data_IF_762182534122
#
_entry.id   IF_762182534122
#
_cell.length_a   1.000
_cell.length_b   1.000
_cell.length_c   1.000
_cell.angle_alpha   90.00
_cell.angle_beta   90.00
_cell.angle_gamma   90.00
#
_symmetry.space_group_name_H-M   'P 1'
#
loop_
_entity.id
_entity.type
_entity.pdbx_description
1 polymer ?
#
# COMPACT_ATOMS: atom_id res chain seq x y z
N UNK A 1 -19.00 -20.35 30.03
CA UNK A 1 -18.08 -19.84 29.17
C UNK A 1 -18.44 -20.86 27.80
N UNK A 2 -19.08 -20.43 27.19
CA UNK A 2 -19.05 -21.07 25.43
C UNK A 2 -18.04 -21.27 24.98
N UNK A 3 -17.98 -22.52 24.76
CA UNK A 3 -16.53 -23.48 24.33
C UNK A 3 -16.34 -22.87 22.69
N UNK A 4 -17.46 -22.93 21.69
CA UNK A 4 -17.83 -21.90 20.34
C UNK A 4 -17.21 -20.37 20.15
N UNK A 5 -17.84 -20.01 21.64
CA UNK A 5 -17.14 -18.43 21.77
C UNK A 5 -15.67 -18.42 21.47
N UNK A 6 -14.82 -19.14 22.15
CA UNK A 6 -13.35 -19.12 22.54
C UNK A 6 -12.43 -19.80 20.77
N UNK A 7 -13.52 -20.95 20.51
CA UNK A 7 -12.93 -20.76 19.09
C UNK A 7 -13.23 -20.50 17.82
N UNK A 8 -14.17 -19.40 18.39
CA UNK A 8 -14.34 -18.18 16.54
C UNK A 8 -13.58 -17.48 16.94
N UNK A 9 -13.28 -16.79 18.47
CA UNK A 9 -11.92 -15.44 18.77
C UNK A 9 -10.91 -16.43 18.07
N UNK A 10 -10.38 -17.38 18.60
CA UNK A 10 -9.13 -18.16 18.14
C UNK A 10 -8.80 -18.23 16.59
N UNK A 11 -9.85 -18.56 15.84
CA UNK A 11 -9.33 -18.63 14.38
C UNK A 11 -10.04 -17.17 14.30
N UNK A 12 -10.37 -15.86 14.44
CA UNK A 12 -10.59 -15.01 14.08
C UNK A 12 -9.15 -14.48 14.50
N UNK A 13 -8.77 -14.44 15.30
CA UNK A 13 -7.41 -14.10 15.85
C UNK A 13 -6.10 -14.71 14.88
N UNK A 14 -6.13 -15.71 14.75
CA UNK A 14 -5.30 -16.88 13.71
C UNK A 14 -5.13 -16.14 11.88
N UNK A 15 -6.17 -15.80 11.80
CA UNK A 15 -6.96 -14.77 10.29
C UNK A 15 -6.04 -14.27 10.48
N UNK A 16 -6.24 -12.73 11.33
CA UNK A 16 -5.59 -11.40 11.41
C UNK A 16 -3.89 -11.99 11.38
N UNK A 17 -3.68 -12.43 12.20
CA UNK A 17 -2.33 -12.95 12.06
C UNK A 17 -1.59 -13.22 10.84
N UNK A 18 -2.63 -14.02 10.36
CA UNK A 18 -1.99 -14.61 9.02
C UNK A 18 -2.14 -13.67 8.04
N UNK A 19 -2.91 -12.89 7.96
CA UNK A 19 -2.96 -11.60 6.72
C UNK A 19 -1.90 -10.68 6.93
N UNK A 20 -1.50 -10.06 8.78
CA UNK A 20 -0.64 -9.44 9.32
C UNK A 20 0.89 -9.79 8.44
N UNK A 21 0.80 -11.14 8.20
CA UNK A 21 2.46 -11.80 8.12
C UNK A 21 2.11 -11.81 6.54
N UNK A 22 1.52 -12.37 5.38
CA UNK A 22 1.19 -11.81 4.36
C UNK A 22 1.19 -10.35 3.87
N UNK A 23 0.60 -9.65 4.41
CA UNK A 23 0.59 -8.01 4.30
C UNK A 23 2.08 -7.61 4.17
N UNK A 24 3.21 -7.98 5.09
CA UNK A 24 4.71 -7.36 5.16
C UNK A 24 4.96 -8.49 4.50
N UNK A 25 4.76 -9.72 4.02
CA UNK A 25 5.58 -10.29 2.79
C UNK A 25 5.63 -9.64 1.48
N UNK A 26 4.47 -9.35 0.91
CA UNK A 26 3.99 -8.48 0.04
C UNK A 26 4.40 -7.32 -0.27
N UNK A 27 4.58 -6.64 0.89
CA UNK A 27 4.59 -5.30 0.78
C UNK A 27 6.67 -5.49 1.28
N UNK A 28 7.02 -6.59 2.22
CA UNK A 28 8.76 -6.13 1.43
C UNK A 28 9.00 -6.81 -0.12
N UNK A 29 8.28 -7.86 -0.46
CA UNK A 29 8.74 -7.99 -1.79
C UNK A 29 8.72 -6.66 -3.36
N UNK A 30 7.55 -6.16 -2.56
CA UNK A 30 7.20 -4.99 -3.41
C UNK A 30 8.79 -3.97 -3.41
N UNK A 31 8.85 -3.30 -2.13
CA UNK A 31 9.85 -2.74 -1.59
C UNK A 31 11.11 -3.34 -2.12
N UNK A 32 11.64 -4.73 -2.96
CA UNK A 32 12.89 -5.28 -3.30
C UNK A 32 12.90 -5.36 -4.65
N UNK A 33 11.44 -4.64 -5.44
CA UNK A 33 11.46 -4.86 -6.69
C UNK A 33 12.36 -3.57 -7.35
N UNK A 34 13.08 -3.81 -8.08
CA UNK A 34 14.18 -2.61 -8.47
C UNK A 34 12.83 -2.22 -10.04
N UNK A 35 13.00 -0.62 -9.45
CA UNK A 35 12.71 0.31 -10.11
C UNK A 35 12.01 1.59 -9.53
N UNK A 36 12.12 2.26 -10.20
CA UNK A 36 10.88 3.95 -9.64
C UNK A 36 9.27 4.07 -9.91
N UNK A 37 8.48 3.78 -8.80
CA UNK A 37 7.29 4.10 -9.21
C UNK A 37 6.84 5.49 -9.44
N UNK A 38 7.07 5.91 -9.39
CA UNK A 38 7.25 7.45 -10.05
C UNK A 38 7.91 7.22 -11.37
N UNK A 39 8.96 7.05 -11.73
CA UNK A 39 9.01 6.90 -13.34
C UNK A 39 8.19 6.51 -14.14
N UNK A 40 7.52 5.11 -13.49
CA UNK A 40 6.80 3.89 -13.38
C UNK A 40 5.71 4.81 -14.20
N UNK A 41 4.86 5.75 -13.03
CA UNK A 41 3.86 5.92 -13.36
C UNK A 41 3.61 7.23 -14.35
N UNK A 42 4.67 8.25 -14.04
CA UNK A 42 4.90 9.57 -14.54
C UNK A 42 5.47 9.45 -16.17
N UNK A 43 5.91 8.21 -16.32
CA UNK A 43 6.33 8.08 -18.05
C UNK A 43 7.11 8.84 -18.83
N UNK A 44 6.73 9.54 -19.84
CA UNK A 44 7.49 10.55 -20.47
C UNK A 44 7.50 12.10 -19.62
N UNK A 45 6.91 12.01 -18.88
CA UNK A 45 7.16 13.38 -17.48
C UNK A 45 7.97 12.60 -16.71
N UNK A 46 8.82 11.91 -16.73
CA UNK A 46 9.58 11.95 -15.16
C UNK A 46 10.64 12.65 -15.39
N UNK A 47 10.55 13.79 -15.43
CA UNK A 47 11.93 14.88 -14.80
C UNK A 47 12.28 14.82 -13.55
N UNK A 48 13.17 14.75 -13.01
CA UNK A 48 14.26 14.34 -11.87
C UNK A 48 13.00 15.15 -11.26
N UNK A 49 12.90 16.20 -11.72
CA UNK A 49 11.80 17.27 -10.93
C UNK A 49 10.43 16.85 -9.87
N UNK A 50 9.93 16.46 -11.29
CA UNK A 50 8.43 15.72 -11.29
C UNK A 50 8.35 14.22 -10.38
N UNK A 51 9.55 13.60 -10.31
CA UNK A 51 9.65 12.54 -9.83
C UNK A 51 9.73 12.76 -8.23
N UNK A 52 10.64 13.97 -8.37
CA UNK A 52 10.98 14.02 -6.60
C UNK A 52 9.52 14.50 -5.83
N UNK A 53 8.76 15.29 -6.81
CA UNK A 53 7.82 16.05 -6.26
C UNK A 53 6.37 15.14 -6.09
N UNK A 54 6.55 14.23 -6.68
CA UNK A 54 5.31 13.16 -6.91
C UNK A 54 5.63 12.01 -5.81
N UNK A 55 6.93 11.57 -5.70
CA UNK A 55 7.14 11.14 -4.35
C UNK A 55 7.02 11.85 -3.34
N UNK A 56 7.01 12.86 -2.83
CA UNK A 56 6.50 13.66 -1.85
C UNK A 56 5.18 14.09 -1.47
N UNK A 57 4.59 14.03 -2.50
CA UNK A 57 3.04 14.03 -2.73
C UNK A 57 2.68 12.73 -1.89
N UNK A 58 3.24 11.48 -2.51
CA UNK A 58 2.73 10.47 -2.56
C UNK A 58 3.34 9.43 -0.66
N UNK A 59 3.75 10.51 -0.30
CA UNK A 59 5.00 9.74 0.97
C UNK A 59 5.89 8.76 0.65
N UNK A 60 6.36 8.82 -1.04
CA UNK A 60 7.45 7.50 -1.22
C UNK A 60 8.68 8.14 -0.66
N UNK A 61 8.74 8.97 -0.48
CA UNK A 61 10.71 9.88 0.08
C UNK A 61 10.52 9.23 1.63
N UNK A 62 9.58 8.94 2.19
CA UNK A 62 9.19 8.42 3.70
C UNK A 62 9.81 6.52 3.44
N UNK A 63 10.76 6.28 5.00
CA UNK A 63 11.24 5.06 5.38
C UNK A 63 10.40 4.05 5.03
N UNK A 64 10.08 2.92 4.30
CA UNK A 64 9.35 1.81 4.00
C UNK A 64 8.36 1.62 5.52
N UNK A 65 8.89 1.28 6.70
CA UNK A 65 7.79 0.99 7.79
C UNK A 65 7.14 2.13 7.87
N UNK A 66 7.41 3.62 8.05
CA UNK A 66 6.16 4.34 8.12
C UNK A 66 5.96 4.45 7.51
N UNK A 67 5.28 4.40 5.79
CA UNK A 67 4.73 3.83 5.24
C UNK A 67 3.74 2.70 5.14
N UNK A 68 3.72 1.54 5.41
CA UNK A 68 3.36 0.23 6.33
C UNK A 68 2.29 0.54 7.24
N UNK A 69 3.12 1.20 8.38
CA UNK A 69 2.47 1.74 9.53
C UNK A 69 0.91 2.63 9.47
N UNK A 70 1.05 3.30 8.73
CA UNK A 70 0.35 4.61 7.50
C UNK A 70 -0.59 3.92 7.05
N UNK A 71 -0.57 2.94 6.38
CA UNK A 71 -1.41 1.90 5.56
C UNK A 71 -2.14 1.11 6.11
N UNK A 72 -1.19 0.59 7.10
CA UNK A 72 -2.44 -0.74 8.06
C UNK A 72 -2.90 0.12 8.64
N UNK A 73 -3.04 1.35 9.49
CA UNK A 73 -3.77 2.45 10.35
C UNK A 73 -4.86 3.22 9.45
N UNK A 74 -4.97 3.02 8.11
CA UNK A 74 -5.66 3.45 7.06
C UNK A 74 -6.80 2.02 7.37
N UNK A 75 -6.18 0.81 6.80
CA UNK A 75 -6.92 -0.29 6.19
C UNK A 75 -7.87 -0.73 7.82
N UNK A 76 -7.38 -0.02 9.02
CA UNK A 76 -8.47 -0.90 9.85
C UNK A 76 -9.66 0.69 10.16
N UNK A 77 -9.11 1.66 9.51
CA UNK A 77 -10.08 2.41 9.51
C UNK A 77 -11.23 2.18 8.64
N UNK A 78 -10.97 1.19 7.72
CA UNK A 78 -11.72 1.20 6.46
C UNK A 78 -11.23 1.64 4.87
N UNK A 79 -10.30 2.33 5.10
CA UNK A 79 -9.68 2.72 4.12
C UNK A 79 -8.29 2.23 3.34
N UNK A 80 -8.78 1.77 2.49
CA UNK A 80 -7.78 0.66 1.55
C UNK A 80 -6.25 1.76 0.78
N UNK A 81 -6.86 2.36 0.62
CA UNK A 81 -5.93 3.70 -0.02
C UNK A 81 -5.90 4.00 -1.20
N UNK A 82 -5.58 4.27 -2.44
CA UNK A 82 -5.81 4.71 -3.75
C UNK A 82 -4.90 4.21 -4.76
N UNK A 83 -6.03 3.48 -5.77
CA UNK A 83 -5.54 2.88 -6.70
C UNK A 83 -5.10 3.96 -7.87
N UNK A 84 -3.89 3.47 -8.28
CA UNK A 84 -3.27 4.47 -9.33
C UNK A 84 -3.70 3.65 -10.91
N UNK A 85 -4.06 2.36 -10.57
CA UNK A 85 -4.42 1.53 -12.26
C UNK A 85 -4.63 2.58 -13.38
N UNK A 86 -4.59 2.34 -14.33
CA UNK A 86 -4.79 3.19 -15.85
C UNK A 86 -4.30 4.66 -15.45
N UNK A 87 -3.49 5.14 -14.89
CA UNK A 87 -3.02 6.48 -14.77
C UNK A 87 -1.61 6.73 -15.68
N UNK A 88 -1.01 5.69 -15.68
CA UNK A 88 -0.04 5.52 -16.90
C UNK A 88 -0.31 5.57 -18.17
N UNK A 89 -1.11 4.81 -18.82
CA UNK A 89 -1.80 5.18 -20.14
C UNK A 89 -2.68 6.23 -20.38
N UNK A 90 -3.00 7.34 -19.63
CA UNK A 90 -3.62 8.08 -20.21
C UNK A 90 -3.29 9.97 -20.24
N UNK A 91 -2.20 9.79 -18.92
CA UNK A 91 -1.41 11.35 -18.83
C UNK A 91 -2.43 11.58 -18.22
N UNK A 92 -3.44 11.67 -17.83
CA UNK A 92 -4.82 12.03 -16.94
C UNK A 92 -4.36 11.29 -15.63
N UNK A 93 -5.18 12.70 -14.50
CA UNK A 93 -5.10 11.59 -12.88
C UNK A 93 -6.44 10.61 -13.04
N UNK A 94 -6.28 9.88 -12.92
CA UNK A 94 -7.67 8.78 -12.57
C UNK A 94 -7.37 7.52 -11.79
N UNK A 95 -6.80 8.12 -10.33
CA UNK A 95 -6.67 7.45 -9.33
C UNK A 95 -8.32 7.33 -8.65
N UNK A 96 -8.38 6.46 -8.30
CA UNK A 96 -9.70 6.45 -7.23
C UNK A 96 -9.53 5.59 -6.24
N UNK A 97 -10.07 6.20 -5.11
CA UNK A 97 -10.46 5.25 -4.03
C UNK A 97 -10.68 3.58 -3.94
N UNK A 98 -9.87 2.57 -3.28
CA UNK A 98 -9.75 0.86 -3.71
C UNK A 98 -11.55 0.96 -2.60
#
# INVERSE_FOLDING_TARGET
MHPIILTVLQRLFLGVVTLIIVSVIIFAAIEMLPGDFGEAVLGQAATKETVAAFRRELGLDQPAYVRYFEWIAGVFQGDLGTSFSGRAASGVDRSREV
#
